data_IF_067445858956
#
_entry.id   IF_067445858956
#
_cell.length_a   1.000
_cell.length_b   1.000
_cell.length_c   1.000
_cell.angle_alpha   90.00
_cell.angle_beta   90.00
_cell.angle_gamma   90.00
#
_symmetry.space_group_name_H-M   'P 1'
#
loop_
_entity.id
_entity.type
_entity.pdbx_description
1 polymer ?
#
# COMPACT_ATOMS: atom_id res chain seq x y z
N UNK A 1 4.84 -4.82 8.47
CA UNK A 1 5.05 -6.09 9.88
C UNK A 1 3.66 -5.78 10.42
N UNK A 2 3.23 -6.97 11.10
CA UNK A 2 2.37 -6.91 12.03
C UNK A 2 2.69 -6.63 13.30
N UNK A 3 2.28 -5.51 14.25
CA UNK A 3 2.82 -5.29 15.86
C UNK A 3 1.74 -5.99 16.65
N UNK A 4 0.74 -6.24 15.93
CA UNK A 4 -0.52 -6.86 16.61
C UNK A 4 -1.03 -8.27 16.16
N UNK A 5 -1.16 -8.89 16.55
CA UNK A 5 -1.95 -10.34 15.64
C UNK A 5 -3.35 -9.90 14.28
N UNK A 6 -2.76 -9.82 13.23
CA UNK A 6 -4.36 -9.82 12.23
C UNK A 6 -4.73 -11.26 11.80
N UNK A 7 -6.04 -11.02 12.00
CA UNK A 7 -7.04 -12.31 11.47
C UNK A 7 -8.16 -12.01 11.01
N UNK A 8 -9.10 -13.11 10.37
CA UNK A 8 -10.31 -12.77 9.48
C UNK A 8 -11.13 -11.66 10.75
N UNK A 9 -11.36 -11.82 11.67
CA UNK A 9 -12.20 -11.12 12.84
C UNK A 9 -11.77 -10.16 13.13
N UNK A 10 -9.99 -9.49 12.76
CA UNK A 10 -9.66 -7.63 12.99
C UNK A 10 -9.26 -7.67 11.92
N UNK A 11 -9.82 -7.66 10.75
CA UNK A 11 -10.03 -7.58 9.61
C UNK A 11 -8.33 -7.35 8.83
N UNK A 12 -7.59 -8.84 8.82
CA UNK A 12 -6.57 -9.19 8.25
C UNK A 12 -6.52 -8.71 6.54
N UNK A 13 -5.54 -7.93 5.90
CA UNK A 13 -4.88 -7.79 4.25
C UNK A 13 -6.54 -9.25 4.32
N UNK A 14 -6.48 -8.94 2.98
CA UNK A 14 -7.10 -10.08 1.58
C UNK A 14 -6.27 -9.48 0.50
N UNK A 15 -6.05 -10.80 -0.10
CA UNK A 15 -5.33 -10.46 -1.75
C UNK A 15 -5.82 -11.15 -2.70
N UNK A 16 -6.04 -10.99 -3.86
CA UNK A 16 -6.57 -11.53 -5.15
C UNK A 16 -5.71 -12.45 -5.42
N UNK A 17 -5.84 -14.08 -5.75
CA UNK A 17 -4.52 -14.28 -5.94
C UNK A 17 -4.35 -14.61 -7.66
N UNK A 18 -2.54 -14.21 -7.37
CA UNK A 18 -2.02 -13.49 -9.02
C UNK A 18 -2.32 -12.71 -9.95
N UNK A 19 -3.36 -11.47 -9.53
CA UNK A 19 -3.42 -10.31 -9.67
C UNK A 19 -2.43 -9.76 -10.06
N UNK A 20 -1.12 -9.69 -9.47
CA UNK A 20 -0.28 -8.95 -9.82
C UNK A 20 0.29 -9.65 -11.19
N UNK A 21 0.31 -10.63 -11.70
CA UNK A 21 1.15 -11.24 -12.99
C UNK A 21 0.93 -10.71 -13.94
N UNK A 22 0.00 -9.74 -14.29
CA UNK A 22 -0.65 -9.11 -15.42
C UNK A 22 -0.02 -7.51 -15.27
N UNK A 23 0.50 -7.27 -14.30
CA UNK A 23 1.09 -6.05 -14.02
C UNK A 23 0.35 -4.53 -14.55
N UNK A 24 -1.55 -4.79 -14.40
CA UNK A 24 -2.58 -4.15 -15.09
C UNK A 24 -2.73 -2.85 -14.39
N UNK A 25 -2.72 -1.46 -14.61
CA UNK A 25 -3.62 -0.95 -13.49
C UNK A 25 -4.96 -1.12 -13.63
N UNK A 26 -5.93 -1.44 -12.10
CA UNK A 26 -6.81 -1.39 -12.30
C UNK A 26 -7.52 0.47 -11.88
N UNK A 27 -8.95 0.05 -12.30
CA UNK A 27 -10.24 1.20 -12.13
C UNK A 27 -10.24 0.98 -10.77
N UNK A 28 -10.13 2.39 -10.38
CA UNK A 28 -10.82 2.90 -8.76
C UNK A 28 -11.72 3.64 -8.53
N UNK A 29 -12.58 3.98 -7.19
CA UNK A 29 -13.49 4.93 -7.43
C UNK A 29 -13.24 4.84 -6.01
N UNK A 30 -13.93 6.82 -5.78
CA UNK A 30 -13.89 7.02 -4.68
C UNK A 30 -14.88 6.74 -3.86
N UNK A 31 -15.17 6.05 -2.34
CA UNK A 31 -16.23 5.30 -1.74
C UNK A 31 -16.65 6.52 -0.13
N UNK A 32 -17.50 7.14 -0.22
CA UNK A 32 -17.15 8.36 0.36
C UNK A 32 -17.83 7.48 1.95
N UNK A 33 -18.21 6.72 2.28
CA UNK A 33 -18.29 5.66 3.45
C UNK A 33 -17.16 6.33 4.53
N UNK A 34 -18.14 6.95 5.38
CA UNK A 34 -17.11 7.54 6.62
C UNK A 34 -16.55 6.43 7.42
N UNK A 35 -16.80 5.28 7.67
CA UNK A 35 -15.91 3.94 8.52
C UNK A 35 -14.75 3.80 7.67
N UNK A 36 -14.88 3.89 6.66
CA UNK A 36 -13.85 3.91 5.51
C UNK A 36 -12.27 4.36 5.92
N UNK A 37 -11.62 3.98 6.59
CA UNK A 37 -9.98 4.13 6.77
C UNK A 37 -9.22 5.15 5.28
N UNK A 38 -9.62 4.01 4.17
CA UNK A 38 -9.02 4.41 3.10
C UNK A 38 -10.17 4.24 1.87
N UNK A 39 -10.42 5.26 1.34
CA UNK A 39 -11.54 5.66 0.53
C UNK A 39 -11.79 5.73 -0.97
N UNK A 40 -10.36 4.92 -1.01
CA UNK A 40 -10.00 4.18 -2.82
C UNK A 40 -10.35 2.80 -2.58
N UNK A 41 -11.03 2.75 -3.68
CA UNK A 41 -11.16 1.12 -3.94
C UNK A 41 -11.12 0.57 -5.35
N UNK A 42 -10.98 -0.49 -5.62
CA UNK A 42 -11.36 -0.88 -7.11
C UNK A 42 -12.86 -1.03 -7.32
N UNK A 43 -13.40 -0.65 -8.93
CA UNK A 43 -14.21 -1.13 -9.51
C UNK A 43 -14.61 -2.81 -8.93
N UNK A 44 -16.11 -2.86 -8.44
CA UNK A 44 -16.57 -4.30 -8.45
C UNK A 44 -16.24 -4.89 -9.58
N UNK A 45 -16.35 -5.07 -10.62
CA UNK A 45 -15.90 -5.55 -12.02
C UNK A 45 -14.41 -5.85 -12.30
N UNK A 46 -13.48 -5.03 -11.49
CA UNK A 46 -11.61 -5.43 -12.02
C UNK A 46 -11.45 -6.48 -11.12
N UNK A 47 -12.31 -7.28 -10.28
CA UNK A 47 -12.00 -8.00 -9.42
C UNK A 47 -13.05 -9.49 -9.10
N UNK A 48 -11.86 -10.13 -9.23
CA UNK A 48 -13.51 -11.79 -8.54
C UNK A 48 -12.87 -11.95 -7.22
N UNK A 49 -14.00 -11.48 -6.46
CA UNK A 49 -14.06 -11.58 -4.81
C UNK A 49 -13.64 -13.15 -4.39
N UNK A 50 -14.22 -13.67 -5.00
CA UNK A 50 -14.16 -15.55 -4.99
C UNK A 50 -12.29 -15.92 -5.32
N UNK A 51 -11.43 -15.40 -5.41
CA UNK A 51 -10.27 -15.53 -5.08
C UNK A 51 -9.53 -14.77 -4.30
N UNK A 52 -9.97 -14.41 -3.20
CA UNK A 52 -9.55 -13.49 -2.17
C UNK A 52 -9.27 -14.42 -1.95
N UNK A 53 -8.06 -14.28 -0.63
CA UNK A 53 -7.18 -14.88 0.37
C UNK A 53 -6.70 -13.93 1.59
N UNK A 54 -7.25 -14.66 2.95
CA UNK A 54 -7.17 -13.98 3.70
C UNK A 54 -5.60 -14.31 4.26
N UNK A 55 -5.08 -13.17 4.43
CA UNK A 55 -3.33 -13.03 5.13
C UNK A 55 -3.64 -13.27 6.56
N UNK A 56 -3.27 -14.05 7.65
CA UNK A 56 -3.34 -14.05 8.81
C UNK A 56 -2.05 -13.87 9.01
N UNK A 57 -1.98 -13.07 10.00
CA UNK A 57 -0.34 -13.04 10.25
C UNK A 57 -0.45 -13.03 12.09
N UNK A 58 0.87 -13.35 13.01
CA UNK A 58 0.78 -13.40 14.09
C UNK A 58 1.49 -12.00 14.19
N UNK A 59 1.27 -11.43 15.45
CA UNK A 59 2.47 -10.42 15.82
C UNK A 59 4.05 -10.62 15.65
N UNK A 60 4.58 -10.00 14.90
CA UNK A 60 6.22 -9.54 14.04
C UNK A 60 6.20 -10.06 12.59
N UNK A 61 5.12 -10.92 12.69
CA UNK A 61 5.05 -11.37 11.24
C UNK A 61 5.05 -10.21 10.37
N UNK A 62 5.66 -10.71 8.76
CA UNK A 62 5.96 -9.94 7.42
C UNK A 62 4.90 -10.37 6.65
N UNK A 63 4.30 -9.62 5.31
CA UNK A 63 3.67 -9.99 4.07
C UNK A 63 4.51 -9.07 2.96
N UNK A 64 5.01 -9.84 2.61
CA UNK A 64 5.81 -8.72 1.35
C UNK A 64 4.90 -8.90 -0.20
N UNK A 65 4.42 -8.36 -0.50
CA UNK A 65 3.61 -8.22 -1.80
C UNK A 65 4.38 -7.08 -2.67
N UNK A 66 4.11 -7.60 -4.43
CA UNK A 66 4.04 -7.24 -5.48
C UNK A 66 3.00 -5.28 -5.58
N UNK A 67 3.60 -4.60 -6.30
CA UNK A 67 3.01 -3.37 -6.16
C UNK A 67 1.69 -3.35 -6.67
N UNK A 68 1.45 -4.62 -7.60
CA UNK A 68 0.54 -4.91 -8.74
C UNK A 68 -0.48 -5.66 -7.79
N UNK A 69 -0.31 -6.10 -7.00
CA UNK A 69 -0.93 -7.47 -6.39
C UNK A 69 -2.22 -6.43 -5.46
N UNK A 70 -3.25 -6.75 -6.05
CA UNK A 70 -4.65 -6.82 -5.26
C UNK A 70 -5.07 -6.94 -4.01
N UNK A 71 -5.09 -5.38 -2.97
CA UNK A 71 -5.41 -5.93 -1.25
C UNK A 71 -6.65 -5.07 -0.81
N UNK A 72 -6.79 -5.45 -0.24
CA UNK A 72 -7.54 -4.35 1.02
C UNK A 72 -7.77 -5.22 2.10
N UNK A 73 -8.48 -4.59 3.11
CA UNK A 73 -8.71 -5.20 4.34
C UNK A 73 -10.49 -4.99 4.64
N UNK A 74 -10.76 -6.67 5.19
CA UNK A 74 -12.17 -6.28 5.81
C UNK A 74 -12.25 -5.47 6.67
N UNK A 75 -13.68 -4.92 7.30
CA UNK A 75 -13.90 -3.85 8.75
C UNK A 75 -13.66 -4.79 9.50
N UNK A 76 -12.81 -4.33 10.73
CA UNK A 76 -12.03 -4.94 12.38
C UNK A 76 -13.69 -5.11 13.04
N UNK A 77 -14.45 -6.01 13.17
CA UNK A 77 -15.54 -6.38 13.69
C UNK A 77 -15.41 -6.61 15.41
N UNK A 78 -13.93 -6.87 15.71
CA UNK A 78 -13.22 -7.32 16.89
C UNK A 78 -13.50 -6.16 18.12
N UNK A 79 -12.84 -6.30 18.94
CA UNK A 79 -12.50 -5.51 20.37
C UNK A 79 -10.90 -5.37 20.41
N UNK A 80 -10.29 -5.97 19.34
CA UNK A 80 -8.96 -5.73 19.42
C UNK A 80 -8.65 -4.79 18.11
N UNK A 81 -7.45 -4.11 18.28
CA UNK A 81 -6.37 -3.18 17.47
C UNK A 81 -5.94 -3.99 16.29
N UNK A 82 -5.83 -3.46 15.09
CA UNK A 82 -4.70 -3.97 13.92
C UNK A 82 -3.64 -3.49 13.60
N UNK A 83 -2.84 -3.07 14.18
CA UNK A 83 -1.70 -2.13 13.93
C UNK A 83 -0.19 -2.76 13.19
N UNK A 84 -0.44 -2.36 12.33
CA UNK A 84 1.08 -2.35 11.32
C UNK A 84 1.82 -1.69 11.11
N UNK A 85 2.86 -1.60 10.35
CA UNK A 85 3.94 -1.10 9.87
C UNK A 85 3.78 -1.53 8.44
N UNK A 86 3.82 -0.31 7.39
CA UNK A 86 4.40 -0.25 6.23
C UNK A 86 5.04 0.27 5.71
N UNK A 87 6.57 -0.76 4.77
CA UNK A 87 7.87 -0.16 3.82
C UNK A 87 7.44 -0.45 2.74
N UNK A 88 7.99 0.64 2.09
CA UNK A 88 7.55 0.74 0.63
C UNK A 88 8.91 0.65 0.03
N UNK A 89 9.44 -0.07 -0.63
CA UNK A 89 10.54 -0.60 -1.42
C UNK A 89 10.09 -0.37 -3.38
N UNK A 90 11.09 0.47 -3.61
CA UNK A 90 11.50 0.61 -5.27
C UNK A 90 12.69 0.66 -5.77
N UNK A 91 12.98 -0.50 -6.96
CA UNK A 91 14.46 -0.38 -7.32
C UNK A 91 15.14 0.69 -7.51
N UNK A 92 16.48 0.40 -7.34
CA UNK A 92 17.20 1.71 -7.96
C UNK A 92 17.04 2.51 -9.25
N UNK A 93 16.71 1.78 -9.81
CA UNK A 93 16.26 2.63 -11.47
C UNK A 93 15.05 3.25 -11.69
N UNK A 94 14.55 3.18 -10.41
CA UNK A 94 13.12 4.03 -10.55
C UNK A 94 13.12 5.52 -9.80
N UNK A 95 12.56 6.53 -10.26
CA UNK A 95 12.70 7.55 -9.56
C UNK A 95 11.73 8.29 -8.82
N UNK A 96 11.73 8.72 -7.96
CA UNK A 96 10.83 9.31 -6.51
C UNK A 96 10.25 10.58 -7.02
N UNK A 97 9.16 10.93 -7.85
CA UNK A 97 9.30 12.03 -8.31
C UNK A 97 8.75 12.56 -7.26
N UNK A 98 9.46 13.73 -6.90
CA UNK A 98 8.73 15.28 -6.08
C UNK A 98 7.89 15.80 -6.06
N UNK A 99 7.82 16.10 -7.60
CA UNK A 99 7.09 17.08 -8.31
C UNK A 99 5.83 16.61 -8.68
N UNK A 100 5.68 15.42 -8.78
CA UNK A 100 4.28 14.86 -9.23
C UNK A 100 3.95 14.63 -8.01
N UNK A 101 4.15 14.51 -6.98
CA UNK A 101 4.08 14.18 -5.22
C UNK A 101 3.64 16.12 -5.34
N UNK A 102 4.02 16.60 -5.30
CA UNK A 102 3.26 17.70 -4.74
C UNK A 102 2.16 18.73 -5.47
N UNK A 103 2.81 18.53 -6.94
CA UNK A 103 1.55 18.53 -7.80
C UNK A 103 -0.24 17.73 -7.17
N UNK A 104 0.17 16.45 -6.83
CA UNK A 104 -0.87 15.65 -6.43
C UNK A 104 -1.31 15.92 -5.09
N UNK A 105 -0.58 16.69 -4.34
CA UNK A 105 -0.91 17.25 -3.01
C UNK A 105 -2.26 18.24 -3.46
N UNK A 106 -1.55 19.02 -4.50
CA UNK A 106 -2.71 20.53 -4.87
C UNK A 106 -3.64 20.19 -5.49
N UNK A 107 -3.47 19.38 -6.40
CA UNK A 107 -4.79 18.95 -7.27
C UNK A 107 -6.04 18.18 -6.51
N UNK A 108 -5.70 17.08 -6.23
CA UNK A 108 -6.39 15.81 -5.30
C UNK A 108 -6.25 15.82 -4.13
N UNK A 109 -6.06 17.07 -3.12
CA UNK A 109 -5.77 16.91 -1.70
C UNK A 109 -4.87 15.96 -1.05
N UNK A 110 -4.12 15.36 -1.87
CA UNK A 110 -3.21 14.03 -1.11
C UNK A 110 -2.57 14.22 -0.41
N UNK A 111 -1.48 13.82 0.15
CA UNK A 111 -0.64 14.22 1.49
C UNK A 111 0.56 14.47 0.42
N UNK A 112 1.30 15.47 0.62
CA UNK A 112 2.36 15.77 -0.15
C UNK A 112 4.03 14.91 0.47
N UNK A 113 4.34 14.33 -0.39
CA UNK A 113 5.49 13.84 0.09
C UNK A 113 6.97 13.72 -0.47
N UNK A 114 6.64 15.47 -1.20
CA UNK A 114 8.01 16.10 -1.56
C UNK A 114 9.20 15.96 -0.55
N UNK A 115 8.98 15.82 0.15
CA UNK A 115 9.91 16.29 1.61
C UNK A 115 10.01 14.68 2.27
N UNK A 116 9.80 14.04 1.89
CA UNK A 116 9.93 12.37 3.07
C UNK A 116 11.17 12.20 2.11
N UNK A 117 11.92 11.64 3.50
CA UNK A 117 13.58 11.22 2.71
C UNK A 117 13.42 9.47 2.40
N UNK A 118 14.69 9.32 1.20
CA UNK A 118 14.53 8.39 1.15
C UNK A 118 16.00 7.57 1.58
N UNK A 119 15.97 6.44 1.47
CA UNK A 119 16.67 5.64 2.29
C UNK A 119 17.38 4.53 1.61
N UNK A 120 18.47 4.72 0.89
CA UNK A 120 19.54 3.58 -0.19
C UNK A 120 19.84 2.30 0.98
N UNK A 121 18.51 1.56 0.80
CA UNK A 121 18.95 0.18 1.61
C UNK A 121 19.93 -0.77 0.87
N UNK A 122 20.30 -0.48 0.13
CA UNK A 122 21.05 -1.44 -0.63
C UNK A 122 22.21 -0.83 -2.16
N UNK A 123 23.09 -1.08 -2.68
CA UNK A 123 23.51 -0.75 -3.49
C UNK A 123 23.67 0.58 -3.85
N UNK A 124 23.69 1.08 -5.25
CA UNK A 124 23.96 2.22 -5.65
C UNK A 124 22.76 2.89 -6.88
N UNK A 125 22.40 4.00 -6.68
CA UNK A 125 21.00 4.77 -7.14
C UNK A 125 21.59 4.44 -9.08
N UNK A 126 20.67 3.75 -9.66
CA UNK A 126 20.54 3.43 -11.49
C UNK A 126 20.02 4.43 -11.99
N UNK A 127 18.93 5.22 -11.09
CA UNK A 127 18.47 6.26 -12.11
C UNK A 127 19.52 7.63 -12.38
N UNK A 128 20.13 7.51 -10.81
CA UNK A 128 20.90 9.07 -10.85
C UNK A 128 20.51 10.39 -10.50
N UNK A 129 19.25 9.81 -10.48
CA UNK A 129 18.26 11.17 -10.14
C UNK A 129 17.85 11.40 -8.46
N UNK A 130 17.57 10.71 -8.03
CA UNK A 130 17.26 10.28 -6.49
C UNK A 130 18.00 11.10 -5.76
N UNK A 131 17.17 11.96 -5.08
CA UNK A 131 17.61 12.35 -3.96
C UNK A 131 17.41 11.80 -2.70
N UNK A 132 19.09 11.38 -2.18
CA UNK A 132 18.85 10.62 -0.59
C UNK A 132 19.01 11.57 0.92
N UNK A 133 18.81 13.21 0.82
CA UNK A 133 19.04 14.12 1.61
C UNK A 133 18.36 13.34 2.87
N UNK A 134 18.65 13.29 4.00
CA UNK A 134 17.76 13.08 4.88
C UNK A 134 17.01 14.64 5.54
N UNK A 135 15.75 14.24 5.61
CA UNK A 135 14.64 15.59 5.80
C UNK A 135 14.09 14.90 7.22
N UNK A 136 13.95 15.85 8.41
CA UNK A 136 13.48 16.26 9.89
C UNK A 136 12.19 16.78 9.68
#
# INVERSE_FOLDING_TARGET
MQGDAANTENGCLQVIRGSHRSKKLFRHQTNPDPELTLNQELLKEEFDESNAVSMELEAGMISLHDVYLVHGSAVNRSSRSRRGLTLRFMPTSSVFDREWSSRMAREKGLVDHAERTLFLMRGKDLSGENDFRLRW
#
